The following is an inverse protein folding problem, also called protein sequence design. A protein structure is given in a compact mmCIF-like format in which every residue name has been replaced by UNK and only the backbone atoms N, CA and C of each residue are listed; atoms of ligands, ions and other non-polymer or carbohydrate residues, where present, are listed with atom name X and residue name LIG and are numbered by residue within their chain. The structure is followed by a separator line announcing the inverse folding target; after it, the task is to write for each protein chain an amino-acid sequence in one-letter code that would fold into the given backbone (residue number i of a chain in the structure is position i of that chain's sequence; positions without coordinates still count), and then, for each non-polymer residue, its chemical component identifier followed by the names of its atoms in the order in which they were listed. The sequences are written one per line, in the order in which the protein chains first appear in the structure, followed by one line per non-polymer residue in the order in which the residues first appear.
data_IF_613005040593
#
_entry.id   IF_613005040593
#
_cell.length_a   1.000
_cell.length_b   1.000
_cell.length_c   1.000
_cell.angle_alpha   90.00
_cell.angle_beta   90.00
_cell.angle_gamma   90.00
#
_symmetry.space_group_name_H-M   'P 1'
#
loop_
_entity.id
_entity.type
_entity.pdbx_description
1 polymer ?
#
# COMPACT_ATOMS: atom_id res chain seq x y z
N UNK A 1 36.03 -62.57 2.08
CA UNK A 1 34.92 -62.75 1.36
C UNK A 1 33.88 -62.77 2.29
N UNK A 2 33.01 -61.67 2.79
CA UNK A 2 31.38 -62.15 2.76
C UNK A 2 31.07 -60.86 3.11
N UNK A 3 30.20 -60.19 2.48
CA UNK A 3 29.32 -59.27 1.94
C UNK A 3 29.18 -58.19 2.50
N UNK A 4 29.13 -56.69 2.20
CA UNK A 4 28.60 -55.48 3.21
C UNK A 4 27.55 -54.95 2.48
N UNK A 5 26.36 -56.01 2.81
CA UNK A 5 25.17 -55.03 2.50
C UNK A 5 24.68 -54.23 3.75
N UNK A 6 24.45 -52.60 2.73
CA UNK A 6 24.01 -51.62 2.99
C UNK A 6 22.57 -51.63 3.53
N UNK A 7 22.21 -51.57 5.16
CA UNK A 7 20.85 -51.38 5.70
C UNK A 7 20.47 -49.74 5.16
N UNK A 8 19.72 -50.46 3.87
CA UNK A 8 18.92 -49.03 3.86
C UNK A 8 18.56 -48.89 4.58
N UNK A 9 18.27 -47.26 5.20
CA UNK A 9 17.77 -46.92 6.27
C UNK A 9 16.12 -46.74 5.98
N UNK A 10 15.32 -47.82 6.58
CA UNK A 10 13.75 -47.40 6.36
C UNK A 10 13.61 -45.82 6.61
N UNK A 11 12.22 -45.36 5.60
CA UNK A 11 12.02 -44.32 6.07
C UNK A 11 11.07 -44.04 7.05
N UNK A 12 11.50 -43.87 8.73
CA UNK A 12 10.33 -43.79 9.83
C UNK A 12 9.08 -43.53 9.71
N UNK A 13 8.64 -44.62 9.56
CA UNK A 13 7.03 -44.71 9.58
C UNK A 13 5.99 -44.46 10.49
N UNK A 14 6.13 -43.11 11.31
CA UNK A 14 5.55 -42.42 12.23
C UNK A 14 4.87 -40.69 11.97
N UNK A 15 4.39 -39.98 10.97
CA UNK A 15 3.99 -39.05 11.00
C UNK A 15 2.31 -39.55 10.43
N UNK A 16 1.62 -39.76 10.64
CA UNK A 16 0.40 -40.48 10.67
C UNK A 16 -0.91 -39.55 9.45
N UNK A 17 -0.36 -38.17 9.65
CA UNK A 17 -1.05 -37.15 9.11
C UNK A 17 -0.36 -36.13 7.92
N UNK A 18 0.46 -37.08 7.31
CA UNK A 18 0.53 -36.34 6.15
C UNK A 18 0.01 -36.81 5.42
N UNK A 19 0.09 -36.24 3.88
CA UNK A 19 -0.97 -37.14 2.90
C UNK A 19 -0.36 -37.66 1.76
N UNK A 20 -0.81 -38.79 2.05
CA UNK A 20 0.02 -40.38 0.96
C UNK A 20 0.15 -39.63 -0.74
N UNK A 21 0.75 -40.08 -1.22
CA UNK A 21 0.56 -39.62 -2.72
C UNK A 21 -0.56 -39.91 -3.39
N UNK A 22 -1.67 -40.79 -3.11
CA UNK A 22 -2.95 -40.94 -3.76
C UNK A 22 -4.28 -40.14 -3.03
N UNK A 23 -3.59 -39.63 -1.61
CA UNK A 23 -4.48 -38.94 -1.27
C UNK A 23 -4.05 -37.09 -1.73
N UNK A 24 -2.84 -37.15 -2.11
CA UNK A 24 -2.52 -35.41 -2.64
C UNK A 24 -3.40 -35.23 -3.76
N UNK A 25 -3.87 -36.63 -4.86
CA UNK A 25 -4.49 -36.52 -6.08
C UNK A 25 -6.11 -36.79 -5.83
N UNK A 26 -6.41 -37.01 -4.48
CA UNK A 26 -7.94 -37.68 -4.81
C UNK A 26 -8.84 -36.41 -3.71
N UNK A 27 -7.94 -36.17 -2.84
CA UNK A 27 -8.58 -35.30 -1.16
C UNK A 27 -8.72 -34.07 -1.48
N UNK A 28 -9.53 -33.05 -1.32
CA UNK A 28 -9.64 -31.61 -1.83
C UNK A 28 -9.08 -30.99 -0.57
N UNK A 29 -8.07 -29.85 -0.90
CA UNK A 29 -7.36 -29.17 -0.19
C UNK A 29 -8.12 -27.88 0.35
N UNK A 30 -8.28 -27.48 1.67
CA UNK A 30 -8.71 -26.65 2.19
C UNK A 30 -7.70 -25.60 2.99
N UNK A 31 -8.61 -24.54 3.24
CA UNK A 31 -7.12 -23.76 4.57
C UNK A 31 -7.46 -23.87 5.68
N UNK A 32 -6.70 -23.73 6.65
CA UNK A 32 -6.91 -23.94 8.10
C UNK A 32 -7.56 -22.90 8.77
N UNK A 33 -8.27 -23.09 9.86
CA UNK A 33 -8.08 -22.51 10.95
C UNK A 33 -6.79 -21.32 11.28
N UNK A 34 -7.62 -20.06 11.33
CA UNK A 34 -6.16 -18.36 11.67
C UNK A 34 -6.15 -18.70 13.11
N UNK A 35 -5.25 -18.45 13.34
CA UNK A 35 -4.66 -18.03 14.91
C UNK A 35 -5.45 -17.07 15.47
N UNK A 36 -5.53 -16.85 16.41
CA UNK A 36 -6.37 -15.60 16.97
C UNK A 36 -5.14 -14.38 17.01
N UNK A 37 -4.27 -14.66 17.22
CA UNK A 37 -2.67 -13.39 17.06
C UNK A 37 -2.37 -13.12 15.36
N UNK A 38 -2.98 -13.70 14.01
CA UNK A 38 -3.15 -12.99 12.82
C UNK A 38 -4.22 -12.27 12.62
N UNK A 39 -5.62 -12.08 13.37
CA UNK A 39 -6.56 -11.24 13.60
C UNK A 39 -5.79 -10.00 14.56
N UNK A 40 -5.26 -9.95 15.45
CA UNK A 40 -4.79 -9.04 16.15
C UNK A 40 -4.00 -8.36 15.15
N UNK A 41 -3.04 -8.82 14.39
CA UNK A 41 -2.33 -8.26 13.79
C UNK A 41 -3.20 -7.84 12.14
N UNK A 42 -4.11 -8.09 11.90
CA UNK A 42 -5.19 -7.83 10.64
C UNK A 42 -5.65 -6.55 11.26
N UNK A 43 -6.25 -6.63 12.97
CA UNK A 43 -6.49 -5.47 13.31
C UNK A 43 -5.48 -4.15 12.89
N UNK A 44 -4.44 -4.29 13.51
CA UNK A 44 -3.95 -3.37 13.68
C UNK A 44 -3.14 -2.78 12.11
N UNK A 45 -3.18 -3.57 11.27
CA UNK A 45 -3.36 -3.00 9.62
C UNK A 45 -4.18 -2.08 9.63
N UNK A 46 -5.82 -2.97 9.79
CA UNK A 46 -6.81 -1.71 9.43
C UNK A 46 -6.43 -0.35 10.26
N UNK A 47 -6.36 -0.55 11.31
CA UNK A 47 -6.10 1.04 12.63
C UNK A 47 -4.48 2.05 11.62
N UNK A 48 -3.87 1.41 10.91
CA UNK A 48 -2.38 1.91 10.57
C UNK A 48 -3.12 2.69 9.35
N UNK A 49 -3.58 1.45 7.97
CA UNK A 49 -4.23 2.03 6.79
C UNK A 49 -5.50 2.98 7.01
N UNK A 50 -6.73 2.90 8.20
CA UNK A 50 -7.21 4.09 8.36
C UNK A 50 -6.72 5.35 8.63
N UNK A 51 -5.90 5.44 9.24
CA UNK A 51 -4.99 6.28 10.08
C UNK A 51 -4.16 7.07 8.73
N UNK A 52 -3.79 6.30 8.02
CA UNK A 52 -3.16 6.64 6.89
C UNK A 52 -3.86 7.37 5.70
N UNK A 53 -4.87 6.76 5.27
CA UNK A 53 -5.57 7.13 4.54
C UNK A 53 -6.62 8.53 4.72
N UNK A 54 -6.94 8.37 6.23
CA UNK A 54 -7.92 9.67 6.56
C UNK A 54 -7.12 10.67 7.20
N UNK A 55 -5.78 10.50 7.24
CA UNK A 55 -5.32 11.88 7.35
C UNK A 55 -4.63 12.14 5.96
N UNK A 56 -4.13 11.22 5.32
CA UNK A 56 -3.72 11.69 3.93
C UNK A 56 -4.83 12.27 2.81
N UNK A 57 -6.48 11.92 2.75
CA UNK A 57 -7.36 12.68 2.06
C UNK A 57 -7.48 14.07 2.08
N UNK A 58 -7.49 14.51 3.15
CA UNK A 58 -7.57 15.89 3.42
C UNK A 58 -6.04 16.93 3.15
N UNK A 59 -5.44 16.25 2.85
CA UNK A 59 -3.99 16.98 2.81
C UNK A 59 -3.95 18.25 1.43
N UNK A 60 -4.90 17.32 -0.04
CA UNK A 60 -4.76 18.60 -1.15
C UNK A 60 -5.36 19.93 -0.76
N UNK A 61 -6.14 19.38 -0.21
CA UNK A 61 -7.32 20.88 0.52
C UNK A 61 -6.83 21.72 1.67
N UNK A 62 -6.10 20.85 2.48
CA UNK A 62 -5.55 21.37 3.89
C UNK A 62 -4.44 22.75 3.41
N UNK A 63 -3.44 21.88 1.97
CA UNK A 63 -2.67 22.95 2.04
C UNK A 63 -2.85 23.89 0.78
N UNK A 64 -3.66 23.25 -0.14
CA UNK A 64 -3.71 24.65 -1.54
C UNK A 64 -4.26 26.08 -1.30
N UNK A 65 -5.53 25.37 -0.14
CA UNK A 65 -6.64 26.46 -0.13
C UNK A 65 -6.46 27.05 1.10
N UNK A 66 -6.89 28.54 1.45
CA UNK A 66 -6.98 29.09 2.36
C UNK A 66 -7.60 29.31 3.59
N UNK A 67 -7.14 29.42 4.96
CA UNK A 67 -8.57 29.09 6.33
C UNK A 67 -9.27 29.89 5.87
N UNK A 68 -11.06 29.34 6.11
CA UNK A 68 -12.29 30.43 5.60
C UNK A 68 -12.32 30.52 3.62
N UNK A 69 -11.71 29.64 3.12
CA UNK A 69 -11.61 29.98 1.36
C UNK A 69 -13.11 30.34 1.38
N UNK A 70 -13.16 31.72 0.19
CA UNK A 70 -14.08 32.13 -0.43
C UNK A 70 -14.68 31.34 -1.58
N UNK A 71 -14.25 30.48 -1.95
CA UNK A 71 -15.14 29.24 -2.80
C UNK A 71 -15.77 28.31 -1.85
N UNK A 72 -15.51 28.60 -0.54
CA UNK A 72 -16.28 27.72 0.26
C UNK A 72 -15.43 26.16 0.74
N UNK A 73 -14.48 25.86 -0.37
CA UNK A 73 -13.22 24.69 -0.28
C UNK A 73 -12.89 24.82 0.76
N UNK A 74 -12.58 23.37 1.87
CA UNK A 74 -11.97 23.54 2.88
C UNK A 74 -10.24 24.18 2.74
N UNK A 75 -10.03 24.28 3.48
CA UNK A 75 -8.21 24.40 3.89
C UNK A 75 -7.62 25.26 4.92
N UNK A 76 -6.37 25.65 4.83
CA UNK A 76 -5.60 26.38 5.98
C UNK A 76 -4.54 27.25 5.64
N UNK A 77 -3.65 25.90 4.95
CA UNK A 77 -2.19 26.66 4.49
C UNK A 77 -2.51 28.01 3.23
N UNK A 78 -2.89 27.83 2.24
CA UNK A 78 -3.11 28.44 1.32
C UNK A 78 -1.63 28.36 0.44
N UNK A 79 -0.58 27.30 0.67
CA UNK A 79 0.23 27.15 -0.85
C UNK A 79 -0.15 26.98 -2.02
N UNK A 80 -1.47 27.28 -2.40
CA UNK A 80 -2.01 26.74 -4.18
C UNK A 80 -1.91 25.30 -4.05
N UNK A 81 -2.79 25.33 -5.41
CA UNK A 81 -2.83 23.59 -5.84
C UNK A 81 -1.06 22.96 -6.32
N UNK A 82 -0.47 23.96 -6.84
CA UNK A 82 1.27 23.57 -7.39
C UNK A 82 2.36 23.17 -5.75
N UNK A 83 2.18 24.11 -4.59
CA UNK A 83 2.74 24.06 -3.40
C UNK A 83 1.94 22.51 -2.59
N UNK A 84 0.84 22.22 -2.79
CA UNK A 84 -0.23 21.65 -2.34
C UNK A 84 0.35 19.78 -2.59
N UNK A 85 0.59 19.76 -3.88
CA UNK A 85 0.78 18.63 -5.01
C UNK A 85 2.58 18.26 -4.96
N UNK A 86 2.93 19.44 -4.49
CA UNK A 86 4.76 19.26 -4.10
C UNK A 86 4.87 18.27 -2.72
N UNK A 87 3.95 19.34 -1.38
CA UNK A 87 4.03 18.48 -0.39
C UNK A 87 3.26 16.96 -0.17
N UNK A 88 2.11 16.98 -0.90
CA UNK A 88 1.99 15.68 -0.97
C UNK A 88 2.56 14.67 -1.34
N UNK A 89 3.12 15.10 -2.74
CA UNK A 89 4.04 13.78 -3.31
C UNK A 89 5.00 13.80 -2.87
N UNK A 90 5.95 14.55 -1.77
CA UNK A 90 7.32 14.46 -0.83
C UNK A 90 6.83 13.04 -0.20
N UNK A 91 5.47 13.26 0.55
CA UNK A 91 5.00 13.00 1.52
C UNK A 91 5.43 11.17 1.08
N UNK A 92 4.17 10.94 0.14
CA UNK A 92 4.51 10.09 -0.66
C UNK A 92 5.97 9.03 -0.71
N UNK A 93 6.30 9.95 -1.39
CA UNK A 93 7.91 9.15 -1.77
C UNK A 93 8.47 9.25 -0.18
N UNK A 94 8.65 9.88 0.38
CA UNK A 94 9.03 9.45 2.07
C UNK A 94 8.21 8.59 2.62
N UNK A 95 7.27 8.18 2.84
CA UNK A 95 6.27 7.37 3.20
C UNK A 95 6.76 5.42 2.29
N UNK A 96 7.32 5.83 0.62
CA UNK A 96 7.65 4.01 0.57
C UNK A 96 9.58 4.15 0.26
N UNK A 97 10.16 5.43 0.52
CA UNK A 97 11.46 5.51 0.78
C UNK A 97 11.74 4.92 2.17
N UNK A 98 11.23 5.05 3.20
CA UNK A 98 11.42 4.75 4.98
C UNK A 98 11.18 3.07 4.59
N UNK A 99 10.74 2.32 4.41
CA UNK A 99 10.56 1.11 4.40
C UNK A 99 11.22 0.46 4.19
N UNK A 100 12.41 0.34 3.48
CA UNK A 100 14.00 0.49 3.20
C UNK A 100 14.80 0.35 4.55
N UNK A 101 14.14 1.82 5.35
CA UNK A 101 15.17 1.73 7.06
C UNK A 101 14.46 0.99 7.59
N UNK A 102 13.15 0.71 7.71
CA UNK A 102 12.21 -0.11 8.62
C UNK A 102 12.76 -1.62 8.82
N UNK A 103 13.03 -2.02 7.60
CA UNK A 103 13.36 -3.46 6.84
C UNK A 103 15.04 -3.71 7.39
N UNK A 104 15.68 -2.74 7.40
CA UNK A 104 17.27 -2.87 8.00
C UNK A 104 17.38 -2.74 9.04
N UNK A 105 16.45 -2.52 10.11
CA UNK A 105 16.23 -2.14 11.50
C UNK A 105 15.65 -3.03 11.97
N UNK A 106 14.82 -3.82 11.60
CA UNK A 106 13.75 -5.03 12.03
C UNK A 106 14.96 -6.19 12.16
N UNK A 107 15.41 -6.40 10.74
CA UNK A 107 16.19 -7.67 10.12
C UNK A 107 17.52 -7.66 10.48
N UNK A 108 18.42 -6.64 11.18
CA UNK A 108 19.49 -6.22 11.83
C UNK A 108 19.64 -6.25 13.23
N UNK A 109 18.54 -5.98 13.97
CA UNK A 109 18.89 -5.06 15.02
C UNK A 109 17.80 -5.05 16.04
N UNK A 110 16.36 -4.90 15.67
CA UNK A 110 15.24 -5.06 16.79
C UNK A 110 14.28 -6.20 16.68
N UNK A 111 13.89 -6.81 15.28
CA UNK A 111 13.59 -7.83 15.05
C UNK A 111 11.88 -7.32 14.65
N UNK A 112 11.00 -7.84 13.72
CA UNK A 112 9.91 -7.21 13.39
C UNK A 112 9.22 -6.38 14.35
N UNK A 113 8.68 -7.08 15.84
CA UNK A 113 7.90 -6.29 16.71
C UNK A 113 8.63 -5.17 17.21
N UNK A 114 9.27 -5.36 17.94
CA UNK A 114 10.19 -4.00 18.35
C UNK A 114 10.18 -3.08 17.50
N UNK A 115 10.82 -3.39 16.03
CA UNK A 115 10.93 -2.24 15.26
C UNK A 115 9.18 -1.69 15.07
N UNK A 116 8.40 -2.52 14.94
CA UNK A 116 6.73 -1.89 14.58
C UNK A 116 6.55 -0.59 15.88
N UNK A 117 7.03 -1.58 16.83
CA UNK A 117 6.11 -0.60 18.10
C UNK A 117 7.17 0.98 18.12
N UNK A 118 8.36 0.70 18.06
CA UNK A 118 9.30 1.92 17.82
C UNK A 118 8.86 3.08 17.06
N UNK A 119 8.40 2.56 15.66
CA UNK A 119 7.74 3.31 14.55
C UNK A 119 6.64 3.50 14.90
N UNK A 120 5.52 3.19 15.40
CA UNK A 120 4.90 3.74 16.13
C UNK A 120 4.19 4.56 16.64
N UNK A 121 5.68 4.56 17.70
CA UNK A 121 5.88 5.94 18.61
C UNK A 121 6.08 7.15 17.64
N UNK A 122 6.93 7.16 16.64
CA UNK A 122 7.17 8.05 15.51
C UNK A 122 5.90 8.65 15.17
N UNK A 123 4.54 7.24 14.33
CA UNK A 123 3.56 7.89 13.77
C UNK A 123 2.82 8.80 14.70
N UNK A 124 2.10 8.05 15.87
CA UNK A 124 2.11 8.91 17.30
C UNK A 124 1.97 10.08 17.55
N UNK A 125 3.29 10.41 17.24
CA UNK A 125 4.21 11.82 17.91
C UNK A 125 3.78 12.24 16.50
N UNK A 126 4.16 12.38 15.47
CA UNK A 126 3.43 12.74 13.92
C UNK A 126 2.24 13.33 13.96
N UNK A 127 0.93 12.08 14.43
CA UNK A 127 -0.22 12.46 14.02
C UNK A 127 -0.78 13.54 15.34
N UNK A 128 -0.06 13.46 16.71
CA UNK A 128 -0.37 14.12 17.65
C UNK A 128 0.12 15.53 17.10
N UNK A 129 1.23 15.69 16.56
CA UNK A 129 1.80 17.76 15.88
C UNK A 129 1.07 17.55 14.80
N UNK A 130 0.54 16.74 13.60
CA UNK A 130 -1.04 17.14 13.03
C UNK A 130 -2.25 17.89 13.46
N UNK A 131 -2.50 17.10 14.37
CA UNK A 131 -3.95 17.73 15.68
C UNK A 131 -3.47 18.41 15.97
N UNK A 132 -3.03 18.64 17.01
CA UNK A 132 -2.51 19.90 17.11
C UNK A 132 -2.45 21.01 16.72
N UNK A 133 -1.69 21.08 15.53
CA UNK A 133 -1.43 22.39 14.79
C UNK A 133 -2.21 22.73 13.51
N UNK A 134 -3.44 21.65 13.52
CA UNK A 134 -4.99 22.05 12.33
C UNK A 134 -6.01 22.54 13.34
N UNK A 135 -5.54 22.90 14.69
CA UNK A 135 -6.08 23.63 15.48
C UNK A 135 -6.77 24.59 15.17
N UNK A 136 -7.85 25.58 15.61
CA UNK A 136 -8.41 27.01 15.03
C UNK A 136 -7.09 27.60 15.17
N UNK A 137 -6.83 28.18 16.38
CA UNK A 137 -6.14 28.54 16.87
C UNK A 137 -4.55 28.80 16.92
N UNK A 138 -4.29 27.40 16.40
CA UNK A 138 -2.89 26.84 15.46
C UNK A 138 -2.98 27.15 14.18
N UNK A 139 -3.74 27.10 13.24
CA UNK A 139 -4.16 27.89 12.44
C UNK A 139 -4.09 29.13 12.09
N UNK A 140 -4.87 29.75 12.68
CA UNK A 140 -5.03 31.51 12.88
C UNK A 140 -3.52 32.21 13.13
N UNK A 141 -2.56 31.23 14.40
CA UNK A 141 -1.65 31.54 14.59
C UNK A 141 -0.86 31.38 13.87
N UNK A 142 -0.33 30.66 12.41
CA UNK A 142 0.49 30.40 11.29
C UNK A 142 1.17 29.51 11.58
N UNK A 143 0.76 28.30 12.50
CA UNK A 143 1.89 27.49 12.65
C UNK A 143 1.45 26.16 11.83
N UNK A 144 0.12 26.14 11.48
CA UNK A 144 -0.12 25.05 10.45
C UNK A 144 0.88 24.42 9.46
N UNK A 145 1.61 25.26 8.91
CA UNK A 145 2.69 25.01 7.96
C UNK A 145 3.66 23.69 8.30
N UNK A 146 4.39 24.67 9.50
CA UNK A 146 5.10 24.11 10.34
C UNK A 146 5.15 22.73 10.68
N UNK A 147 4.01 22.62 11.55
CA UNK A 147 3.10 21.28 11.88
C UNK A 147 2.88 20.48 11.06
N UNK A 148 2.42 21.12 9.72
CA UNK A 148 2.77 19.59 8.79
C UNK A 148 3.67 19.31 8.11
N UNK A 149 4.54 20.39 7.72
CA UNK A 149 5.90 19.57 7.43
C UNK A 149 6.79 18.48 8.21
N UNK A 150 6.60 18.99 9.63
CA UNK A 150 7.31 18.17 10.82
C UNK A 150 6.30 16.63 10.79
N UNK A 151 5.53 17.19 10.94
CA UNK A 151 4.43 15.61 10.85
C UNK A 151 4.55 14.60 9.61
N UNK A 152 4.55 15.28 8.71
CA UNK A 152 4.96 14.85 7.50
C UNK A 152 6.31 13.75 7.28
N UNK A 153 7.77 14.51 7.95
CA UNK A 153 8.60 13.85 8.49
C UNK A 153 8.24 12.58 8.81
N UNK A 154 8.03 12.70 10.15
CA UNK A 154 7.84 11.91 11.34
C UNK A 154 7.03 10.78 11.07
N UNK A 155 5.73 10.74 10.29
CA UNK A 155 5.08 10.05 10.31
C UNK A 155 5.58 9.36 8.80
N UNK A 156 5.97 10.22 8.18
CA UNK A 156 6.26 9.34 7.27
C UNK A 156 7.55 8.20 7.57
N UNK A 157 8.60 9.12 8.60
CA UNK A 157 9.50 7.59 8.91
C UNK A 157 8.70 6.51 9.92
N UNK A 158 7.77 7.29 10.92
CA UNK A 158 7.10 5.51 11.40
C UNK A 158 6.63 4.58 10.20
N UNK A 159 5.51 4.99 9.27
CA UNK A 159 5.31 4.49 8.54
C UNK A 159 6.45 3.38 7.74
N UNK A 160 7.22 3.96 7.78
CA UNK A 160 8.34 3.30 7.25
C UNK A 160 8.61 1.74 7.67
N UNK A 161 8.52 1.44 9.08
CA UNK A 161 8.92 0.66 10.21
C UNK A 161 7.44 -0.22 10.18
N UNK A 162 6.84 0.12 9.86
CA UNK A 162 5.46 -0.34 9.84
C UNK A 162 5.14 -1.33 8.53
N UNK A 163 5.05 -0.51 7.37
CA UNK A 163 4.99 -1.21 6.40
C UNK A 163 5.83 -2.51 5.81
N UNK A 164 6.90 -2.50 6.15
CA UNK A 164 7.93 -3.44 5.79
C UNK A 164 8.23 -4.39 6.63
N UNK A 165 7.17 -4.29 7.88
CA UNK A 165 7.32 -5.51 8.75
C UNK A 165 6.10 -6.11 9.32
N UNK A 166 4.48 -5.48 8.77
CA UNK A 166 3.06 -5.51 9.44
C UNK A 166 3.17 -6.92 8.84
N UNK A 167 3.00 -7.09 7.59
CA UNK A 167 2.82 -8.02 6.34
C UNK A 167 3.44 -9.18 6.66
N UNK A 168 5.11 -9.33 7.12
CA UNK A 168 5.47 -10.83 7.22
C UNK A 168 5.15 -10.87 8.67
N UNK A 169 4.83 -10.33 9.54
CA UNK A 169 4.79 -10.94 10.98
C UNK A 169 3.12 -11.01 11.09
N UNK A 170 2.19 -10.74 10.08
CA UNK A 170 1.03 -11.61 9.99
C UNK A 170 1.00 -13.25 9.36
N UNK A 171 1.90 -13.17 8.80
CA UNK A 171 2.16 -14.62 7.77
C UNK A 171 2.88 -15.05 8.90
N UNK A 172 3.99 -15.32 10.34
CA UNK A 172 4.77 -15.42 10.30
C UNK A 172 3.87 -16.06 11.87
N UNK A 173 2.45 -15.77 12.01
CA UNK A 173 1.35 -16.20 13.18
C UNK A 173 1.07 -17.61 13.00
N UNK A 174 0.92 -18.37 11.81
CA UNK A 174 0.82 -19.14 11.61
C UNK A 174 1.93 -19.93 11.12
N UNK A 175 2.19 -20.89 11.85
CA UNK A 175 3.75 -21.54 12.24
C UNK A 175 3.43 -23.37 11.19
N UNK A 176 2.28 -23.50 10.80
CA UNK A 176 2.09 -24.91 10.00
C UNK A 176 2.46 -24.72 8.81
N UNK A 177 4.14 -25.95 8.39
CA UNK A 177 4.22 -25.58 7.30
C UNK A 177 4.21 -26.93 6.05
N UNK A 178 3.28 -27.99 6.85
CA UNK A 178 3.12 -29.37 6.17
C UNK A 178 2.19 -29.49 5.74
N UNK A 179 1.79 -30.08 4.96
CA UNK A 179 0.54 -30.92 4.59
C UNK A 179 0.08 -31.74 5.42
N UNK A 180 -1.08 -31.33 6.06
CA UNK A 180 -1.97 -32.88 6.72
C UNK A 180 -3.23 -32.97 6.70
N UNK A 181 -3.83 -34.54 6.62
CA UNK A 181 -4.66 -34.92 6.90
C UNK A 181 -5.92 -34.50 7.74
N UNK A 182 -6.93 -34.29 7.68
CA UNK A 182 -8.04 -33.69 8.44
C UNK A 182 -9.26 -34.28 8.26
N UNK A 183 -10.17 -34.97 9.15
CA UNK A 183 -11.63 -35.05 8.92
C UNK A 183 -12.51 -33.98 9.17
N UNK A 184 -13.20 -33.42 8.43
CA UNK A 184 -14.16 -32.25 8.47
C UNK A 184 -15.56 -33.18 9.76
N UNK A 185 -15.93 -32.17 10.39
CA UNK A 185 -17.40 -32.29 11.14
C UNK A 185 -18.12 -33.25 10.54
N UNK A 186 -17.93 -33.24 8.85
CA UNK A 186 -18.82 -33.51 8.06
C UNK A 186 -18.57 -35.43 7.95
N UNK A 187 -17.43 -35.62 8.26
CA UNK A 187 -16.97 -37.11 7.68
C UNK A 187 -15.83 -36.88 6.71
N UNK A 188 -16.19 -35.77 5.75
CA UNK A 188 -14.90 -35.93 4.43
C UNK A 188 -13.67 -35.81 5.09
N UNK A 189 -12.68 -36.51 4.65
CA UNK A 189 -10.99 -36.07 5.05
C UNK A 189 -10.39 -35.53 3.41
N UNK A 190 -10.27 -34.03 4.16
CA UNK A 190 -9.52 -33.25 3.60
C UNK A 190 -8.10 -32.84 3.63
N UNK A 191 -7.38 -32.58 2.65
CA UNK A 191 -5.98 -32.16 2.87
C UNK A 191 -6.01 -30.37 3.49
N UNK A 192 -5.18 -30.09 4.76
CA UNK A 192 -5.24 -29.04 4.80
C UNK A 192 -3.63 -28.41 4.31
N UNK A 193 -4.31 -27.23 3.70
CA UNK A 193 -2.43 -26.68 2.30
C UNK A 193 -1.87 -25.43 3.24
N UNK A 194 -1.03 -25.05 3.68
CA UNK A 194 -0.75 -24.23 4.66
C UNK A 194 -0.30 -22.75 3.22
N UNK A 195 -0.41 -23.10 2.61
CA UNK A 195 -0.21 -22.20 0.83
C UNK A 195 -1.47 -21.40 0.79
N UNK A 196 -2.55 -22.28 0.85
CA UNK A 196 -4.11 -21.82 1.07
C UNK A 196 -4.38 -20.99 2.28
N UNK A 197 -3.85 -21.34 3.23
CA UNK A 197 -3.71 -20.82 4.56
C UNK A 197 -3.46 -19.48 4.58
N UNK A 198 -2.02 -19.30 4.04
CA UNK A 198 -1.03 -17.86 4.15
C UNK A 198 -1.99 -17.33 3.12
N UNK A 199 -2.30 -17.67 1.81
CA UNK A 199 -3.13 -16.88 1.01
C UNK A 199 -4.38 -16.34 1.64
N UNK A 200 -5.52 -17.61 2.72
CA UNK A 200 -6.12 -16.90 3.07
C UNK A 200 -5.83 -15.50 3.94
N UNK A 201 -4.74 -15.73 4.74
CA UNK A 201 -4.63 -14.59 5.93
C UNK A 201 -4.47 -13.60 4.73
N UNK A 202 -3.45 -13.55 3.77
CA UNK A 202 -3.52 -12.10 2.89
C UNK A 202 -4.23 -11.13 2.08
N UNK A 203 -5.72 -12.61 1.75
CA UNK A 203 -6.83 -11.86 1.76
C UNK A 203 -7.67 -10.84 2.98
N UNK A 204 -7.68 -11.55 3.78
CA UNK A 204 -8.03 -10.67 5.12
C UNK A 204 -7.41 -9.74 5.32
N UNK A 205 -6.05 -9.58 5.08
CA UNK A 205 -5.13 -8.71 5.24
C UNK A 205 -5.60 -7.52 4.16
N UNK A 206 -5.71 -7.98 3.07
CA UNK A 206 -6.34 -7.14 2.17
C UNK A 206 -7.43 -6.42 2.16
N UNK A 207 -8.43 -6.80 2.42
CA UNK A 207 -9.74 -6.46 2.73
C UNK A 207 -9.59 -5.26 3.67
N UNK A 208 -8.91 -5.78 4.87
CA UNK A 208 -8.50 -4.67 6.14
C UNK A 208 -7.39 -3.30 5.48
N UNK A 209 -6.80 -3.61 4.87
CA UNK A 209 -6.19 -2.29 3.75
C UNK A 209 -7.56 -1.81 2.80
N UNK A 210 -8.30 -2.46 2.28
CA UNK A 210 -8.98 -1.47 1.87
C UNK A 210 -10.10 -0.79 2.71
N UNK A 211 -10.66 -1.84 3.47
CA UNK A 211 -11.55 -0.84 4.19
C UNK A 211 -11.24 0.29 5.18
N UNK A 212 -9.90 0.06 5.77
CA UNK A 212 -8.82 1.00 6.11
C UNK A 212 -9.36 2.36 5.23
N UNK A 213 -8.98 2.73 4.07
CA UNK A 213 -8.72 3.56 3.01
C UNK A 213 -10.35 4.35 3.09
N UNK A 214 -11.53 3.39 3.29
CA UNK A 214 -12.26 3.91 3.44
C UNK A 214 -12.58 5.25 4.81
N UNK A 215 -11.43 5.53 5.22
CA UNK A 215 -11.84 6.23 6.22
C UNK A 215 -11.87 7.88 5.42
N UNK A 216 -10.97 8.04 4.64
CA UNK A 216 -11.09 8.96 3.61
C UNK A 216 -12.57 9.74 3.60
N UNK A 217 -13.14 8.86 3.38
CA UNK A 217 -14.85 9.16 3.36
C UNK A 217 -15.31 10.30 5.08
N UNK A 218 -15.05 9.62 5.71
CA UNK A 218 -15.05 10.01 7.22
C UNK A 218 -14.67 11.49 7.21
N UNK A 219 -13.11 11.79 7.19
CA UNK A 219 -12.14 12.63 7.59
C UNK A 219 -12.53 13.95 6.39
N UNK A 220 -12.57 13.69 5.09
CA UNK A 220 -13.31 14.63 4.23
C UNK A 220 -14.54 15.06 4.53
N UNK A 221 -15.43 14.68 5.09
CA UNK A 221 -16.59 15.13 5.42
C UNK A 221 -16.38 15.73 7.21
N UNK A 222 -15.50 15.36 7.46
CA UNK A 222 -15.53 16.12 9.28
C UNK A 222 -15.10 17.38 8.74
N UNK A 223 -13.68 17.60 7.28
CA UNK A 223 -13.00 18.77 7.47
C UNK A 223 -13.87 19.67 7.25
N UNK A 224 -14.96 19.30 5.90
CA UNK A 224 -15.77 20.25 5.12
C UNK A 224 -17.30 20.80 6.32
N UNK A 225 -17.15 19.98 7.04
CA UNK A 225 -18.64 20.40 8.26
C UNK A 225 -17.95 20.89 9.75
N UNK A 226 -16.92 20.38 10.48
CA UNK A 226 -16.36 20.88 11.52
C UNK A 226 -15.50 21.75 11.47
N UNK A 227 -14.14 20.85 10.34
CA UNK A 227 -12.96 21.56 10.26
C UNK A 227 -12.11 20.16 10.49
N UNK A 228 -10.30 20.67 10.14
CA UNK A 228 -9.24 19.80 9.94
C UNK A 228 -9.11 18.89 11.35
N UNK A 229 -8.90 19.72 12.45
CA UNK A 229 -8.87 19.46 13.70
C UNK A 229 -9.55 17.82 13.65
N UNK A 230 -10.81 17.99 13.45
CA UNK A 230 -11.51 16.65 13.40
C UNK A 230 -11.36 15.45 12.79
N UNK A 231 -11.14 16.50 11.49
CA UNK A 231 -10.55 15.01 10.46
C UNK A 231 -9.43 14.49 10.68
N UNK A 232 -8.03 14.91 11.74
CA UNK A 232 -6.96 14.61 12.01
C UNK A 232 -7.09 13.84 13.37
N UNK A 233 -8.37 14.40 14.45
CA UNK A 233 -8.10 13.58 15.70
C UNK A 233 -8.73 12.18 15.20
N UNK A 234 -9.31 12.02 14.22
CA UNK A 234 -10.28 10.57 14.18
C UNK A 234 -9.15 9.15 13.64
N UNK A 235 -8.54 9.69 12.80
CA UNK A 235 -6.97 9.00 12.53
C UNK A 235 -6.05 8.72 13.67
N UNK A 236 -6.28 9.86 15.03
CA UNK A 236 -5.27 10.01 15.93
C UNK A 236 -5.80 8.77 16.64
N UNK A 237 -7.09 9.10 17.24
CA UNK A 237 -7.36 8.27 17.88
C UNK A 237 -7.49 6.12 17.39
N UNK A 238 -7.82 6.20 15.80
CA UNK A 238 -8.04 4.77 15.72
C UNK A 238 -6.38 4.40 15.43
N UNK A 239 -5.62 5.33 14.98
CA UNK A 239 -3.96 4.61 15.50
C UNK A 239 -3.83 4.68 16.92
N UNK A 240 -4.26 5.17 17.66
CA UNK A 240 -4.13 4.52 19.84
C UNK A 240 -4.69 3.33 20.01
N UNK A 241 -6.14 3.33 19.12
CA UNK A 241 -6.20 1.95 19.28
C UNK A 241 -5.55 0.64 18.86
N UNK A 242 -5.05 0.69 17.20
CA UNK A 242 -4.37 -0.44 17.02
C UNK A 242 -2.79 -0.03 17.74
N UNK A 243 -2.46 0.92 18.26
CA UNK A 243 -1.22 0.68 18.95
C UNK A 243 -1.15 -0.46 20.33
N UNK A 244 -2.37 0.37 20.54
CA UNK A 244 -3.01 -0.18 22.29
C UNK A 244 -3.17 -1.89 21.85
N UNK A 245 -3.90 -2.13 21.30
CA UNK A 245 -3.65 -3.75 20.66
C UNK A 245 -2.71 -4.17 20.07
N UNK A 246 -1.82 -3.64 19.24
CA UNK A 246 0.10 -4.12 19.15
C UNK A 246 0.69 -4.31 20.29
N UNK A 247 0.65 -3.71 21.59
CA UNK A 247 1.22 -3.78 22.81
C UNK A 247 0.67 -4.39 23.63
N UNK A 248 -0.43 -4.56 23.55
CA UNK A 248 -1.74 -5.77 24.85
C UNK A 248 -1.29 -7.15 24.25
N UNK A 249 -1.06 -7.13 23.09
CA UNK A 249 -0.87 -8.63 21.98
C UNK A 249 0.01 -8.77 22.41
N UNK A 250 0.98 -8.42 22.65
CA UNK A 250 2.32 -9.03 22.61
C UNK A 250 2.79 -9.95 23.10
N UNK A 251 2.12 -10.86 24.33
CA UNK A 251 2.10 -12.09 24.55
C UNK A 251 1.34 -13.33 23.91
N UNK A 252 0.63 -12.58 22.82
CA UNK A 252 0.35 -13.96 21.90
C UNK A 252 0.78 -13.76 20.58
N UNK A 253 1.88 -12.82 20.29
CA UNK A 253 2.23 -13.45 19.07
C UNK A 253 3.92 -13.60 18.87
N UNK A 254 3.62 -14.99 17.99
CA UNK A 254 4.72 -15.49 17.49
C UNK A 254 6.02 -14.00 16.99
N UNK A 255 6.87 -13.97 17.74
CA UNK A 255 8.14 -13.13 17.49
C UNK A 255 9.80 -13.66 17.13
N UNK A 256 10.21 -13.74 15.98
CA UNK A 256 11.06 -13.95 15.74
C UNK A 256 12.43 -13.44 15.88
N UNK A 257 13.37 -14.31 15.95
CA UNK A 257 14.93 -13.28 16.27
C UNK A 257 15.04 -12.67 14.53
N UNK A 258 15.79 -11.26 14.77
CA UNK A 258 16.80 -10.99 13.60
C UNK A 258 17.70 -12.12 12.77
N UNK A 259 17.20 -12.49 11.18
CA UNK A 259 18.33 -13.43 10.58
C UNK A 259 19.23 -12.59 9.68
N UNK A 260 19.60 -11.34 10.00
CA UNK A 260 20.07 -10.46 9.11
C UNK A 260 19.43 -10.21 7.94
N UNK A 261 20.11 -9.13 6.83
CA UNK A 261 19.20 -8.53 6.08
C UNK A 261 19.92 -8.84 4.82
N UNK A 262 18.73 -9.51 4.13
CA UNK A 262 18.86 -9.74 2.46
C UNK A 262 19.20 -8.14 1.32
N UNK A 263 18.55 -6.97 2.23
CA UNK A 263 19.30 -6.36 1.32
C UNK A 263 20.58 -5.65 1.34
N UNK A 264 21.23 -5.84 2.72
CA UNK A 264 22.54 -5.17 2.99
C UNK A 264 23.23 -6.19 1.99
N UNK A 265 22.83 -7.34 2.17
CA UNK A 265 24.02 -8.63 1.34
C UNK A 265 23.57 -8.35 -0.18
N UNK A 266 22.22 -8.41 -0.76
CA UNK A 266 22.09 -7.69 -1.85
C UNK A 266 23.42 -6.42 -2.32
N UNK A 267 23.32 -5.55 -1.58
CA UNK A 267 24.04 -4.07 -1.74
C UNK A 267 25.40 -4.70 -2.28
N UNK A 268 25.98 -5.44 -0.91
CA UNK A 268 27.40 -5.87 -0.82
C UNK A 268 27.68 -6.51 -1.90
N UNK A 269 26.96 -7.55 -2.37
CA UNK A 269 27.06 -8.49 -3.78
C UNK A 269 26.75 -7.50 -5.30
N UNK A 270 26.30 -6.34 -5.30
CA UNK A 270 25.82 -5.60 -6.37
C UNK A 270 27.54 -4.91 -6.40
N UNK A 271 27.75 -4.43 -5.52
CA UNK A 271 29.13 -3.75 -5.15
C UNK A 271 30.43 -4.57 -6.10
N UNK A 272 30.48 -5.54 -5.32
CA UNK A 272 31.50 -6.66 -5.83
C UNK A 272 31.45 -6.82 -7.03
N UNK A 273 29.96 -6.80 -7.49
CA UNK A 273 29.80 -6.66 -9.14
C UNK A 273 30.24 -5.56 -9.98
N UNK A 274 30.06 -4.64 -9.07
CA UNK A 274 30.39 -3.11 -10.30
C UNK A 274 31.82 -2.96 -10.43
N UNK A 275 32.13 -3.74 -9.15
CA UNK A 275 33.77 -3.03 -8.86
C UNK A 275 35.03 -4.12 -9.99
N UNK A 276 34.07 -5.35 -10.69
CA UNK A 276 34.60 -6.38 -10.85
C UNK A 276 34.48 -6.39 -12.52
N UNK A 277 35.59 -6.56 -13.47
CA UNK A 277 35.54 -7.17 -14.74
C UNK A 277 34.37 -8.02 -15.23
N UNK A 278 34.31 -9.12 -14.26
CA UNK A 278 33.14 -10.35 -14.41
C UNK A 278 32.05 -9.77 -14.42
N UNK A 279 31.65 -8.76 -13.89
CA UNK A 279 30.21 -8.41 -12.88
C UNK A 279 30.01 -9.15 -12.11
N UNK A 280 28.51 -9.57 -11.81
CA UNK A 280 27.53 -10.52 -10.40
C UNK A 280 28.52 -11.93 -10.10
N UNK A 281 28.93 -12.27 -11.24
CA UNK A 281 29.75 -13.61 -11.33
C UNK A 281 31.03 -13.30 -9.94
N UNK A 282 31.31 -12.22 -9.83
CA UNK A 282 32.39 -12.18 -9.05
C UNK A 282 32.33 -11.88 -7.72
N UNK A 283 30.43 -11.99 -7.63
CA UNK A 283 30.49 -11.78 -6.03
C UNK A 283 29.88 -13.46 -5.29
N UNK A 284 29.74 -14.36 -6.44
CA UNK A 284 29.59 -15.66 -5.96
C UNK A 284 30.92 -16.16 -5.16
N UNK A 285 30.63 -16.59 -3.76
CA UNK A 285 31.43 -17.57 -3.00
C UNK A 285 32.68 -18.34 -3.52
N UNK A 286 31.87 -19.18 -4.68
CA UNK A 286 32.48 -20.34 -5.57
C UNK A 286 34.15 -19.26 -6.52
N UNK A 287 33.48 -18.26 -7.10
CA UNK A 287 34.48 -17.28 -7.72
C UNK A 287 35.25 -16.28 -6.65
N UNK A 288 35.02 -16.29 -5.13
CA UNK A 288 35.95 -15.46 -4.44
C UNK A 288 36.36 -16.35 -3.90
N UNK A 289 35.96 -17.76 -3.26
CA UNK A 289 37.03 -18.54 -2.58
C UNK A 289 38.58 -18.74 -3.76
N UNK A 290 38.28 -18.93 -4.19
CA UNK A 290 39.61 -18.83 -5.54
C UNK A 290 40.63 -17.85 -5.80
N UNK A 291 40.08 -16.39 -5.18
CA UNK A 291 40.77 -15.08 -5.75
C UNK A 291 40.84 -14.55 -4.00
N UNK A 292 40.22 -14.90 -3.18
CA UNK A 292 40.43 -14.57 -1.87
C UNK A 292 39.63 -15.01 -0.72
N UNK A 293 40.26 -14.84 0.30
CA UNK A 293 40.11 -15.71 1.76
C UNK A 293 39.06 -15.48 2.99
N UNK A 294 38.02 -13.76 2.54
CA UNK A 294 37.15 -13.58 3.52
C UNK A 294 35.43 -14.38 3.11
N UNK A 295 35.50 -15.37 3.76
CA UNK A 295 34.19 -15.65 4.06
C UNK A 295 32.63 -15.18 3.97
N UNK A 296 31.80 -14.70 2.65
CA UNK A 296 30.49 -13.95 2.53
C UNK A 296 29.43 -14.63 3.30
N UNK A 297 28.47 -13.80 3.98
CA UNK A 297 27.53 -14.53 4.14
C UNK A 297 25.73 -14.79 3.51
N UNK A 298 26.60 -15.28 2.20
CA UNK A 298 25.72 -15.71 1.03
C UNK A 298 26.40 -16.97 0.14
N UNK A 299 25.25 -17.39 -0.31
CA UNK A 299 25.53 -18.65 -1.21
C UNK A 299 25.60 -18.19 -2.85
N UNK A 300 26.05 -19.43 -3.76
CA UNK A 300 25.87 -19.07 -5.11
C UNK A 300 24.10 -18.30 -5.38
N UNK A 301 23.39 -19.58 -4.91
CA UNK A 301 22.07 -19.52 -5.42
C UNK A 301 21.18 -17.58 -5.27
N UNK A 302 21.77 -17.38 -4.01
CA UNK A 302 21.92 -15.58 -3.69
C UNK A 302 22.08 -15.00 -4.78
N UNK A 303 23.86 -15.21 -5.25
CA UNK A 303 23.87 -14.08 -6.66
C UNK A 303 22.75 -14.21 -7.93
N UNK A 304 22.51 -15.32 -7.81
CA UNK A 304 21.64 -16.37 -9.28
C UNK A 304 20.57 -15.24 -8.96
N UNK A 305 19.38 -15.52 -7.51
CA UNK A 305 18.34 -15.34 -7.87
C UNK A 305 18.50 -13.38 -7.72
N UNK A 306 19.60 -12.73 -7.65
CA UNK A 306 19.85 -11.56 -7.18
C UNK A 306 20.32 -10.82 -8.60
N UNK A 307 20.53 -11.60 -9.80
CA UNK A 307 20.46 -11.73 -11.26
C UNK A 307 19.37 -11.58 -11.59
N UNK A 308 18.57 -12.42 -11.01
CA UNK A 308 17.33 -12.89 -11.99
C UNK A 308 15.92 -11.86 -10.97
N UNK A 309 16.23 -11.10 -10.00
CA UNK A 309 15.45 -9.83 -9.55
C UNK A 309 15.90 -8.83 -10.30
N UNK A 310 16.98 -8.40 -10.49
CA UNK A 310 18.17 -7.45 -11.56
C UNK A 310 17.43 -6.96 -13.03
N UNK A 311 17.13 -8.45 -13.22
CA UNK A 311 16.74 -8.53 -14.90
C UNK A 311 14.70 -8.11 -14.71
N UNK A 312 14.36 -8.72 -13.75
CA UNK A 312 12.68 -8.49 -13.48
C UNK A 312 12.72 -6.67 -13.16
N UNK A 313 13.72 -6.24 -12.44
CA UNK A 313 13.39 -4.81 -12.32
C UNK A 313 13.65 -3.43 -13.32
N UNK A 314 13.78 -4.14 -14.58
CA UNK A 314 13.58 -3.69 -15.59
C UNK A 314 12.45 -3.23 -16.23
N UNK A 315 11.47 -4.12 -15.63
CA UNK A 315 9.81 -3.63 -15.77
C UNK A 315 9.25 -2.46 -15.11
N UNK A 316 10.04 -2.48 -13.73
CA UNK A 316 9.82 -1.38 -12.64
C UNK A 316 10.22 -0.35 -12.92
N UNK A 317 11.33 0.10 -14.01
CA UNK A 317 11.77 1.37 -14.50
C UNK A 317 10.79 1.85 -15.11
N UNK A 318 9.56 1.62 -15.79
CA UNK A 318 8.11 1.88 -16.30
C UNK A 318 7.51 2.30 -15.54
N UNK A 319 7.16 1.85 -13.85
CA UNK A 319 6.19 2.26 -12.99
C UNK A 319 6.26 3.65 -12.65
N UNK A 320 7.70 4.49 -12.35
CA UNK A 320 7.42 5.68 -12.06
C UNK A 320 6.30 6.55 -12.90
N UNK A 321 6.81 5.81 -14.21
CA UNK A 321 5.47 7.16 -15.18
C UNK A 321 4.38 6.75 -15.14
N UNK A 322 4.12 5.32 -14.37
CA UNK A 322 2.31 4.73 -14.51
C UNK A 322 2.19 5.34 -12.43
N UNK A 323 2.96 5.86 -11.76
CA UNK A 323 3.25 6.16 -10.56
C UNK A 323 2.51 7.57 -10.90
N UNK A 324 3.12 8.42 -11.53
CA UNK A 324 2.83 10.21 -11.79
C UNK A 324 1.48 10.30 -12.14
N UNK A 325 0.79 9.20 -12.79
CA UNK A 325 -0.81 9.43 -13.42
C UNK A 325 -1.32 8.77 -13.20
N UNK A 326 -1.01 7.91 -11.99
CA UNK A 326 -1.94 7.62 -10.29
C UNK A 326 -2.45 8.80 -9.47
N UNK A 327 -1.30 9.35 -9.07
CA UNK A 327 -0.93 9.96 -8.01
C UNK A 327 -1.45 11.32 -8.56
N UNK A 328 -2.32 11.48 -10.11
CA UNK A 328 -3.13 12.81 -10.31
C UNK A 328 -4.54 12.76 -9.26
N UNK A 329 -4.77 11.52 -9.09
CA UNK A 329 -6.22 11.54 -8.11
C UNK A 329 -5.90 11.93 -6.98
N UNK A 330 -5.40 12.13 -6.35
CA UNK A 330 -4.70 12.20 -5.11
C UNK A 330 -4.55 13.82 -4.92
N UNK A 331 -4.33 14.36 -5.63
CA UNK A 331 -3.92 15.90 -6.35
C UNK A 331 -4.53 16.68 -6.97
N UNK A 332 -4.12 16.83 -8.40
CA UNK A 332 -4.73 17.08 -9.37
C UNK A 332 -6.00 17.11 -9.67
N UNK A 333 -6.85 16.05 -9.26
CA UNK A 333 -8.39 15.59 -10.14
C UNK A 333 -9.04 16.20 -8.39
N UNK A 334 -8.44 16.24 -7.42
CA UNK A 334 -9.05 16.72 -6.16
C UNK A 334 -9.10 18.36 -6.40
N UNK A 335 -8.34 18.79 -7.18
CA UNK A 335 -8.19 20.44 -7.22
C UNK A 335 -9.00 21.13 -8.68
N UNK A 336 -9.37 20.07 -9.49
CA UNK A 336 -10.12 20.34 -10.70
C UNK A 336 -11.63 20.12 -10.20
N UNK A 337 -11.92 19.31 -9.11
CA UNK A 337 -13.08 19.27 -8.46
C UNK A 337 -13.40 20.38 -7.60
N UNK A 338 -12.65 20.89 -6.95
CA UNK A 338 -12.71 21.97 -6.40
C UNK A 338 -13.32 23.61 -7.02
N UNK A 339 -13.35 23.12 -8.37
CA UNK A 339 -14.03 23.81 -9.00
C UNK A 339 -15.18 24.06 -9.93
N UNK A 340 -15.62 22.48 -9.61
CA UNK A 340 -16.75 22.21 -9.94
C UNK A 340 -17.94 22.14 -8.80
N UNK A 341 -18.98 21.95 -9.06
CA UNK A 341 -20.37 22.12 -8.37
C UNK A 341 -20.44 21.00 -7.58
N UNK A 342 -20.43 21.12 -6.01
CA UNK A 342 -20.42 20.11 -5.47
C UNK A 342 -21.10 19.42 -4.88
N UNK A 343 -22.09 20.27 -4.67
CA UNK A 343 -24.15 20.14 -3.79
C UNK A 343 -23.50 19.50 -2.47
N UNK A 344 -22.89 19.79 -1.76
CA UNK A 344 -22.63 19.46 -0.54
C UNK A 344 -22.17 18.48 -0.33
N UNK A 345 -21.10 17.78 -0.98
CA UNK A 345 -19.89 17.10 -0.36
C UNK A 345 -18.84 17.29 -1.17
N UNK A 346 -17.42 16.88 0.18
CA UNK A 346 -16.51 17.20 -0.10
C UNK A 346 -15.92 17.00 -1.68
N UNK A 347 -14.61 17.94 -2.33
CA UNK A 347 -14.49 17.39 -3.51
C UNK A 347 -13.46 16.58 -3.56
N UNK A 348 -12.66 16.82 -2.38
CA UNK A 348 -11.83 15.09 -1.97
C UNK A 348 -12.22 13.88 -1.68
N UNK A 349 -13.25 13.60 -1.38
CA UNK A 349 -13.95 12.83 -1.28
C UNK A 349 -14.31 11.87 -2.50
N UNK A 350 -14.20 12.47 -3.46
CA UNK A 350 -14.31 11.15 -5.26
C UNK A 350 -13.18 10.97 -5.09
N UNK A 351 -11.59 10.61 -4.43
CA UNK A 351 -10.96 9.91 -4.33
C UNK A 351 -11.06 8.33 -4.15
N UNK A 352 -12.55 8.35 -3.34
CA UNK A 352 -12.97 7.40 -2.72
C UNK A 352 -13.52 6.00 -3.49
N UNK A 353 -13.50 6.65 -4.43
CA UNK A 353 -14.44 5.89 -5.69
C UNK A 353 -13.08 4.75 -6.23
N UNK A 354 -11.82 5.15 -6.06
CA UNK A 354 -10.72 4.53 -6.54
C UNK A 354 -10.87 2.90 -5.69
N UNK A 355 -10.58 3.10 -4.30
CA UNK A 355 -10.86 1.58 -3.21
C UNK A 355 -12.24 1.28 -3.44
N UNK A 356 -13.28 1.78 -4.04
CA UNK A 356 -14.49 1.38 -3.94
C UNK A 356 -14.34 0.31 -5.39
N UNK A 357 -13.94 0.68 -6.10
CA UNK A 357 -13.84 -0.13 -7.60
C UNK A 357 -13.07 -1.20 -7.31
N UNK A 358 -12.22 -0.94 -6.83
CA UNK A 358 -10.90 -2.09 -6.82
C UNK A 358 -11.98 -3.26 -5.66
N UNK A 359 -12.47 -2.95 -4.98
CA UNK A 359 -13.44 -4.16 -3.81
C UNK A 359 -13.67 -4.46 -4.75
N UNK A 360 -15.18 -4.43 -6.15
CA UNK A 360 -16.15 -4.49 -6.23
C UNK A 360 -15.71 -4.93 -7.99
N UNK A 361 -14.59 -4.60 -8.32
CA UNK A 361 -13.64 -5.44 -9.50
C UNK A 361 -12.94 -6.63 -9.55
N UNK A 362 -12.55 -6.39 -8.61
CA UNK A 362 -11.20 -7.61 -8.06
C UNK A 362 -11.90 -8.83 -8.03
N UNK A 363 -13.01 -9.49 -7.29
CA UNK A 363 -13.67 -10.56 -7.53
C UNK A 363 -14.53 -10.52 -9.36
N UNK A 364 -14.88 -9.76 -9.53
CA UNK A 364 -15.18 -10.00 -11.18
C UNK A 364 -14.36 -9.96 -12.11
N UNK A 365 -13.49 -9.59 -11.93
CA UNK A 365 -12.10 -10.25 -12.89
C UNK A 365 -11.15 -11.71 -12.45
N UNK A 366 -11.59 -11.87 -11.38
CA UNK A 366 -11.32 -13.25 -10.70
C UNK A 366 -12.17 -14.05 -11.65
N UNK A 367 -13.29 -14.18 -10.90
CA UNK A 367 -14.79 -15.25 -11.32
C UNK A 367 -15.39 -14.94 -12.48
N UNK A 368 -15.10 -14.14 -13.03
CA UNK A 368 -15.69 -13.92 -14.68
C UNK A 368 -14.88 -13.65 -15.55
N UNK A 369 -13.76 -12.39 -15.37
CA UNK A 369 -13.42 -11.85 -16.49
C UNK A 369 -11.87 -12.78 -16.65
N UNK A 370 -11.17 -13.16 -15.99
CA UNK A 370 -9.82 -13.78 -15.99
C UNK A 370 -10.42 -15.52 -17.00
N UNK A 371 -11.62 -16.21 -16.06
CA UNK A 371 -11.97 -17.71 -16.50
C UNK A 371 -12.53 -17.78 -17.74
N UNK A 372 -13.11 -16.65 -18.58
CA UNK A 372 -14.01 -16.60 -19.71
C UNK A 372 -12.67 -16.12 -20.62
N UNK A 373 -11.99 -15.52 -20.63
CA UNK A 373 -10.51 -15.29 -21.23
C UNK A 373 -9.67 -16.53 -21.24
N UNK A 374 -9.45 -17.41 -19.94
CA UNK A 374 -9.31 -18.79 -20.32
C UNK A 374 -10.29 -19.83 -21.13
N UNK A 375 -11.24 -19.25 -21.07
CA UNK A 375 -12.49 -20.54 -22.19
C UNK A 375 -11.63 -19.89 -23.55
N UNK A 376 -11.83 -19.20 -23.73
CA UNK A 376 -11.64 -18.71 -24.80
C UNK A 376 -10.08 -17.99 -25.21
N UNK A 377 -9.01 -19.06 -24.33
CA UNK A 377 -7.89 -19.74 -24.88
C UNK A 377 -7.10 -18.38 -24.71
N UNK A 378 -7.45 -17.31 -24.24
CA UNK A 378 -6.46 -16.42 -24.48
C UNK A 378 -5.50 -16.08 -22.89
N UNK A 379 -3.89 -16.40 -23.37
CA UNK A 379 -3.58 -15.86 -21.84
C UNK A 379 -3.19 -14.42 -22.06
N UNK A 380 -3.37 -14.13 -20.92
CA UNK A 380 -3.45 -12.75 -19.98
C UNK A 380 -2.21 -13.17 -19.20
N UNK A 381 -1.31 -12.74 -19.84
CA UNK A 381 -0.02 -12.81 -19.22
C UNK A 381 0.41 -11.81 -18.01
N UNK A 382 1.13 -11.38 -17.19
CA UNK A 382 1.98 -10.09 -16.35
C UNK A 382 1.79 -8.95 -17.20
N UNK A 383 2.88 -9.23 -18.19
CA UNK A 383 2.98 -8.43 -18.91
C UNK A 383 2.00 -7.30 -19.60
N UNK A 384 1.30 -8.30 -20.34
CA UNK A 384 -0.21 -7.84 -21.02
C UNK A 384 -0.93 -7.28 -19.80
N UNK A 385 -1.21 -7.53 -18.88
CA UNK A 385 -1.92 -6.95 -18.01
C UNK A 385 -1.37 -5.21 -17.47
N UNK A 386 -0.48 -5.79 -17.06
CA UNK A 386 0.60 -4.42 -17.01
C UNK A 386 0.31 -3.29 -18.19
N UNK A 387 0.73 -3.56 -19.48
CA UNK A 387 0.14 -2.80 -20.19
C UNK A 387 -1.19 -2.05 -20.88
N UNK A 388 -2.39 -3.29 -20.42
CA UNK A 388 -3.68 -2.56 -20.42
C UNK A 388 -4.02 -1.80 -18.80
N UNK A 389 -3.11 -1.96 -18.32
CA UNK A 389 -3.60 -0.78 -16.74
C UNK A 389 -2.59 0.68 -17.45
N UNK A 390 -1.42 0.43 -17.78
CA UNK A 390 -1.30 2.05 -18.70
C UNK A 390 -1.83 2.26 -19.41
N UNK A 391 -2.98 1.17 -20.16
CA UNK A 391 -3.93 1.86 -21.51
C UNK A 391 -4.77 2.76 -20.51
N UNK A 392 -5.24 2.25 -19.37
CA UNK A 392 -6.14 2.72 -18.71
C UNK A 392 -5.95 3.93 -18.09
N UNK A 393 -4.99 3.80 -17.29
CA UNK A 393 -4.06 5.32 -16.89
C UNK A 393 -3.96 6.23 -18.04
N UNK A 394 -3.76 5.86 -19.38
CA UNK A 394 -3.72 6.93 -20.36
C UNK A 394 -5.21 7.59 -20.46
N UNK A 395 -6.47 6.86 -20.85
CA UNK A 395 -7.55 6.97 -21.14
C UNK A 395 -7.98 7.84 -19.83
N UNK A 396 -7.59 7.39 -18.61
CA UNK A 396 -8.01 8.63 -16.94
C UNK A 396 -7.43 10.17 -17.24
N UNK A 397 -5.89 9.46 -17.68
CA UNK A 397 -5.82 11.40 -18.17
C UNK A 397 -6.69 12.26 -19.25
N UNK A 398 -7.06 10.89 -20.42
CA UNK A 398 -7.42 11.88 -21.37
C UNK A 398 -9.25 12.13 -20.82
N UNK A 399 -9.64 11.82 -20.32
CA UNK A 399 -10.88 12.05 -19.89
C UNK A 399 -10.59 13.23 -18.97
N UNK A 400 -9.98 12.50 -18.19
CA UNK A 400 -9.64 14.06 -17.21
C UNK A 400 -9.47 15.89 -17.66
N UNK A 401 -8.70 15.35 -18.94
CA UNK A 401 -8.48 16.69 -19.96
C UNK A 401 -9.83 17.35 -20.42
N UNK A 402 -10.50 16.34 -20.87
CA UNK A 402 -11.93 16.49 -21.64
C UNK A 402 -12.78 17.13 -20.66
N UNK A 403 -12.72 16.31 -19.26
CA UNK A 403 -13.61 17.49 -18.34
C UNK A 403 -13.06 18.63 -18.27
N UNK A 404 -11.62 19.07 -17.82
CA UNK A 404 -11.03 20.18 -17.70
C UNK A 404 -11.34 21.04 -19.01
N UNK A 405 -11.46 20.81 -19.68
CA UNK A 405 -11.74 21.41 -20.79
C UNK A 405 -13.40 22.18 -20.99
N UNK A 406 -14.38 21.24 -20.71
CA UNK A 406 -15.61 21.21 -20.25
C UNK A 406 -15.72 22.54 -19.11
N UNK A 407 -14.95 22.32 -18.14
CA UNK A 407 -14.95 23.01 -17.17
C UNK A 407 -14.68 24.52 -17.54
N UNK A 408 -13.68 25.01 -18.50
CA UNK A 408 -13.26 26.11 -18.80
C UNK A 408 -14.07 26.09 -19.72
N UNK A 409 -14.99 25.74 -20.32
CA UNK A 409 -16.19 26.90 -21.44
C UNK A 409 -17.58 26.86 -20.32
N UNK A 410 -17.98 25.86 -19.26
CA UNK A 410 -18.65 26.66 -18.57
C UNK A 410 -18.98 27.77 -17.82
N UNK A 411 -19.40 28.38 -17.51
CA UNK A 411 -19.77 29.67 -16.68
C UNK A 411 -19.90 29.26 -15.51
N UNK A 412 -19.71 29.93 -14.20
CA UNK A 412 -19.75 31.68 -14.43
C UNK A 412 -18.31 32.02 -15.22
N UNK A 413 -17.00 31.70 -14.56
CA UNK A 413 -16.00 31.91 -14.86
C UNK A 413 -14.45 31.27 -16.19
N UNK A 414 -15.95 30.45 -17.09
CA UNK A 414 -14.55 29.89 -18.06
C UNK A 414 -13.39 29.94 -17.75
N UNK A 415 -12.55 30.07 -18.76
CA UNK A 415 -10.92 29.95 -18.24
C UNK A 415 -10.72 30.94 -17.12
N UNK A 416 -10.99 31.28 -16.67
CA UNK A 416 -10.42 31.63 -15.25
C UNK A 416 -11.62 30.96 -14.04
N UNK A 417 -11.26 29.75 -13.76
CA UNK A 417 -12.58 29.30 -12.32
C UNK A 417 -11.98 30.10 -11.31
N UNK A 418 -13.01 30.17 -10.23
CA UNK A 418 -13.03 30.62 -9.06
C UNK A 418 -12.39 32.70 -9.19
N UNK A 419 -11.87 32.69 -10.33
CA UNK A 419 -11.22 34.02 -10.30
C UNK A 419 -11.66 35.41 -11.35
N UNK A 420 -13.18 34.97 -12.04
CA UNK A 420 -13.61 36.17 -12.94
C UNK A 420 -14.50 36.57 -11.87
N UNK A 421 -15.01 37.98 -12.33
CA UNK A 421 -16.05 38.84 -12.02
C UNK A 421 -17.36 38.19 -11.39
N UNK A 422 -17.70 38.19 -12.46
CA UNK A 422 -19.09 36.94 -12.63
C UNK A 422 -19.33 36.03 -12.15
N UNK A 423 -18.30 35.81 -10.90
CA UNK A 423 -18.55 34.34 -10.09
C UNK A 423 -18.65 35.16 -8.62
N UNK A 424 -18.57 36.18 -8.39
CA UNK A 424 -18.43 36.76 -7.03
C UNK A 424 -19.88 36.93 -6.48
N UNK A 425 -19.74 36.13 -5.42
CA UNK A 425 -21.42 36.27 -4.75
C UNK A 425 -21.44 37.61 -4.28
N UNK A 426 -22.63 37.89 -3.51
CA UNK A 426 -22.75 38.89 -1.92
C UNK A 426 -21.87 37.92 -0.83
N UNK A 427 -20.83 38.62 0.08
CA UNK A 427 -20.50 38.26 1.25
C UNK A 427 -18.98 38.04 0.87
N UNK A 428 -18.50 37.80 -0.69
CA UNK A 428 -17.20 37.87 -0.87
C UNK A 428 -16.94 35.89 -1.46
N UNK A 429 -18.10 35.51 -1.17
CA UNK A 429 -18.19 34.36 -1.79
C UNK A 429 -17.86 34.14 -3.57
N UNK A 430 -17.68 32.97 -3.48
CA UNK A 430 -17.53 32.76 -5.50
C UNK A 430 -17.62 31.88 -5.73
N UNK A 431 -18.83 31.49 -7.06
CA UNK A 431 -19.61 30.21 -7.34
C UNK A 431 -18.53 29.65 -8.46
N UNK A 432 -18.85 28.58 -8.19
CA UNK A 432 -17.80 27.61 -8.85
C UNK A 432 -18.53 27.40 -10.45
N UNK A 433 -17.89 26.59 -11.38
CA UNK A 433 -17.82 26.70 -12.28
C UNK A 433 -19.28 25.78 -12.55
N UNK A 434 -20.34 26.01 -13.21
CA UNK A 434 -21.74 24.87 -13.73
C UNK A 434 -21.30 23.23 -14.14
N UNK A 435 -20.31 22.72 -13.86
CA UNK A 435 -20.04 21.19 -14.19
C UNK A 435 -20.20 20.74 -12.50
N UNK A 436 -21.03 19.84 -12.86
CA UNK A 436 -20.98 18.76 -11.61
C UNK A 436 -19.96 17.76 -11.38
N UNK A 437 -19.73 17.70 -10.24
CA UNK A 437 -18.56 17.22 -9.98
C UNK A 437 -18.56 15.37 -10.33
N UNK A 438 -19.81 14.96 -10.30
CA UNK A 438 -19.58 13.69 -10.88
C UNK A 438 -18.94 12.74 -12.16
N UNK A 439 -18.68 13.97 -12.64
CA UNK A 439 -18.67 14.22 -14.22
C UNK A 439 -17.12 13.60 -14.44
N UNK A 440 -16.31 13.78 -12.98
CA UNK A 440 -14.87 13.54 -13.21
C UNK A 440 -14.64 11.85 -13.01
N UNK A 441 -15.93 10.85 -12.14
CA UNK A 441 -16.09 9.67 -11.83
C UNK A 441 -15.35 8.61 -12.94
N UNK A 442 -16.05 8.82 -14.15
CA UNK A 442 -14.86 7.58 -14.80
C UNK A 442 -13.47 7.87 -14.77
N UNK A 443 -12.55 9.00 -14.95
CA UNK A 443 -11.64 9.23 -14.22
C UNK A 443 -10.66 8.22 -13.46
N UNK A 444 -11.79 8.30 -11.92
CA UNK A 444 -11.17 7.54 -10.61
C UNK A 444 -11.28 5.90 -11.19
N UNK A 445 -12.40 5.74 -11.50
CA UNK A 445 -12.77 4.59 -12.11
C UNK A 445 -11.61 3.99 -13.22
N UNK A 446 -11.59 4.53 -14.13
CA UNK A 446 -10.39 4.32 -15.41
C UNK A 446 -8.95 4.10 -14.54
N UNK A 447 -8.69 5.18 -13.71
CA UNK A 447 -7.16 4.71 -12.55
C UNK A 447 -7.31 2.96 -11.34
N UNK A 448 -8.43 3.02 -11.03
CA UNK A 448 -8.93 1.90 -10.19
C UNK A 448 -8.33 0.45 -11.09
N UNK A 449 -9.19 0.67 -12.17
CA UNK A 449 -8.96 -0.47 -13.86
C UNK A 449 -7.26 -0.47 -13.31
N UNK A 450 -6.67 0.51 -14.10
CA UNK A 450 -5.58 0.44 -13.80
C UNK A 450 -4.55 -0.29 -13.14
N UNK A 451 -5.10 -0.39 -11.61
CA UNK A 451 -4.61 -0.03 -10.75
C UNK A 451 -4.37 -1.54 -10.41
N UNK A 452 -5.80 -2.17 -10.63
CA UNK A 452 -5.85 -3.50 -10.57
C UNK A 452 -5.17 -4.49 -11.58
N UNK A 453 -5.49 -3.93 -12.47
CA UNK A 453 -3.93 -4.63 -13.74
C UNK A 453 -2.33 -4.44 -13.99
N UNK A 454 -2.12 -3.17 -13.26
CA UNK A 454 -0.87 -2.72 -13.59
C UNK A 454 -0.18 -3.13 -12.37
N UNK A 455 -0.55 -2.24 -10.93
CA UNK A 455 -0.27 -2.40 -9.51
C UNK A 455 -0.33 -3.74 -8.87
N UNK A 456 -1.64 -4.26 -8.73
CA UNK A 456 -1.40 -5.90 -8.72
C UNK A 456 -0.88 -7.06 -9.11
N UNK A 457 -0.63 -6.92 -10.80
CA UNK A 457 0.27 -7.58 -11.75
C UNK A 457 1.60 -7.33 -11.45
N UNK A 458 2.07 -6.13 -10.61
CA UNK A 458 3.46 -6.11 -10.83
C UNK A 458 3.72 -6.29 -9.62
N UNK A 459 3.40 -6.46 -8.28
CA UNK A 459 3.30 -7.06 -7.20
C UNK A 459 3.61 -8.67 -7.38
N UNK A 460 2.38 -9.16 -8.33
CA UNK A 460 2.91 -10.57 -8.80
C UNK A 460 3.80 -11.09 -9.55
N UNK A 461 4.23 -10.21 -10.86
CA UNK A 461 5.74 -9.99 -10.97
C UNK A 461 6.65 -10.22 -10.77
N UNK A 462 6.53 -9.51 -9.12
CA UNK A 462 8.12 -9.15 -8.14
C UNK A 462 8.23 -10.59 -7.21
N UNK A 463 7.35 -11.57 -7.00
CA UNK A 463 7.32 -12.25 -6.55
C UNK A 463 7.58 -13.90 -7.62
#
# INVERSE_FOLDING_TARGET
MYDSTLVEDEPNAWNSDEPTQAERQTLRKVPDKLPPSAFLVAVVELCERFAYYGMSGPFQNYISNKYHDPSGNPGAIGMKQAGATALTNFFQFWCYVTPILGAICADQWLGKYKTIVLFSVFYLVGLLVLFLTSLPVAIEGGYALGGLIAAMVVIGLGTGGIKSNVSPLIAEQYQETRLRVKVLPSGEKVIVDPALTIQRIYMIFYLCINTGSLSAIATTEMELKIGFWSAYLLPLIMFCIGFGILVAGKKKYVVRPPKGSVIVDSFKALWIGIKSRDGLDAAKPSYINRNRAKPVPWDDSFVEELRRALVACKVFLFFPIYWCVYNQMLNNFVSQAGTMRLHGIPNDIMQNIDPITVILFIPILDRLIYPALRRAKIQFKPITRITWGFIMGALAMGYAAFVQNWIYKAGPCFKAPLKCAAGKLPGGKVEHNQVHVAYQSPAYFFIAISEIFASVTGLEYGR
#
